data_IF_601479787805
#
_entry.id   IF_601479787805
#
_cell.length_a   1.000
_cell.length_b   1.000
_cell.length_c   1.000
_cell.angle_alpha   90.00
_cell.angle_beta   90.00
_cell.angle_gamma   90.00
#
_symmetry.space_group_name_H-M   'P 1'
#
loop_
_entity.id
_entity.type
_entity.pdbx_description
1 polymer ?
#
# COMPACT_ATOMS: atom_id res chain seq x y z
N UNK A 1 -43.11 -46.99 43.87
CA UNK A 1 -42.27 -45.73 44.17
C UNK A 1 -41.30 -45.77 43.31
N UNK A 2 -41.59 -44.53 42.61
CA UNK A 2 -40.24 -43.38 41.27
C UNK A 2 -39.78 -42.41 42.06
N UNK A 3 -38.88 -42.74 42.52
CA UNK A 3 -37.78 -41.95 42.49
C UNK A 3 -36.17 -42.45 42.76
N UNK A 4 -35.50 -41.61 41.94
CA UNK A 4 -35.04 -40.39 41.48
C UNK A 4 -34.39 -40.88 40.14
N UNK A 5 -34.45 -40.12 39.38
CA UNK A 5 -33.40 -39.95 38.17
C UNK A 5 -33.12 -38.30 37.67
N UNK A 6 -33.32 -37.76 38.47
CA UNK A 6 -33.50 -35.93 38.48
C UNK A 6 -32.30 -35.49 38.40
N UNK A 7 -31.34 -36.07 39.33
CA UNK A 7 -29.94 -35.81 39.64
C UNK A 7 -28.55 -35.40 38.60
N UNK A 8 -28.61 -36.12 37.77
CA UNK A 8 -27.64 -36.17 36.59
C UNK A 8 -27.49 -35.44 35.56
N UNK A 9 -28.42 -34.30 35.33
CA UNK A 9 -28.88 -33.44 34.76
C UNK A 9 -28.67 -31.89 35.41
N UNK A 10 -28.25 -31.52 36.50
CA UNK A 10 -27.78 -30.36 36.56
C UNK A 10 -26.54 -29.67 35.88
N UNK A 11 -25.65 -30.54 35.49
CA UNK A 11 -24.62 -29.35 34.56
C UNK A 11 -24.87 -29.03 33.58
N UNK A 12 -25.91 -29.72 32.50
CA UNK A 12 -26.13 -29.26 31.33
C UNK A 12 -27.13 -28.29 31.12
N UNK A 13 -27.03 -27.36 29.58
CA UNK A 13 -27.61 -26.45 29.18
C UNK A 13 -29.06 -27.08 28.78
N UNK A 14 -30.44 -26.73 29.39
CA UNK A 14 -31.70 -27.06 29.09
C UNK A 14 -31.65 -26.45 27.74
N UNK A 15 -31.53 -27.00 27.02
CA UNK A 15 -31.78 -26.01 25.43
C UNK A 15 -33.52 -25.96 25.56
N UNK A 16 -34.30 -26.68 26.15
CA UNK A 16 -35.72 -26.17 26.32
C UNK A 16 -36.24 -25.08 27.02
N UNK A 17 -35.45 -24.55 27.99
CA UNK A 17 -35.27 -23.27 28.04
C UNK A 17 -34.96 -22.30 27.71
N UNK A 18 -34.06 -22.18 26.76
CA UNK A 18 -33.65 -21.07 25.65
C UNK A 18 -34.33 -20.04 24.80
N UNK A 19 -34.16 -19.29 24.39
CA UNK A 19 -34.90 -18.24 23.44
C UNK A 19 -35.33 -19.03 22.14
N UNK A 20 -36.46 -19.10 21.09
CA UNK A 20 -36.85 -19.32 20.41
C UNK A 20 -35.39 -19.67 19.21
N UNK A 21 -34.42 -18.66 19.11
CA UNK A 21 -33.74 -18.39 17.72
C UNK A 21 -32.67 -19.49 18.22
N UNK A 22 -32.63 -19.92 19.65
CA UNK A 22 -31.39 -20.78 20.26
C UNK A 22 -31.76 -22.26 19.99
N UNK A 23 -32.83 -22.35 19.97
CA UNK A 23 -34.07 -23.71 20.21
C UNK A 23 -34.08 -24.25 18.73
N UNK A 24 -33.99 -23.16 17.31
CA UNK A 24 -34.40 -23.49 15.83
C UNK A 24 -32.97 -24.21 15.48
N UNK A 25 -31.96 -23.05 15.94
CA UNK A 25 -30.22 -23.57 15.45
C UNK A 25 -29.80 -24.71 16.35
N UNK A 26 -30.04 -25.11 17.53
CA UNK A 26 -30.08 -26.45 17.77
C UNK A 26 -30.96 -27.59 17.52
N UNK A 27 -31.95 -27.49 16.97
CA UNK A 27 -32.58 -28.75 16.73
C UNK A 27 -32.32 -28.50 14.96
N UNK A 28 -31.43 -27.19 14.14
CA UNK A 28 -30.93 -27.59 13.29
C UNK A 28 -29.78 -28.46 12.69
N UNK A 29 -29.08 -27.96 14.37
CA UNK A 29 -27.88 -28.75 14.30
C UNK A 29 -27.79 -30.01 14.51
N UNK A 30 -28.79 -30.26 15.27
CA UNK A 30 -28.92 -32.02 15.66
C UNK A 30 -29.18 -32.46 14.13
N UNK A 31 -30.05 -31.65 14.00
CA UNK A 31 -30.51 -32.71 12.27
C UNK A 31 -29.01 -32.61 11.27
N UNK A 32 -27.95 -32.01 11.70
CA UNK A 32 -26.78 -32.22 10.78
C UNK A 32 -26.17 -32.97 11.41
N UNK A 33 -25.54 -33.23 12.70
CA UNK A 33 -24.73 -33.78 13.37
C UNK A 33 -25.19 -34.62 15.02
N UNK A 34 -25.91 -35.92 14.74
CA UNK A 34 -26.13 -36.01 15.72
C UNK A 34 -25.37 -36.21 17.32
N UNK A 35 -24.08 -36.03 17.28
CA UNK A 35 -23.54 -35.67 18.54
C UNK A 35 -23.43 -34.25 18.99
N UNK A 36 -23.97 -33.78 18.39
CA UNK A 36 -23.93 -31.87 18.80
C UNK A 36 -23.94 -31.13 20.28
N UNK A 37 -23.34 -30.52 20.74
CA UNK A 37 -23.62 -30.29 22.01
C UNK A 37 -23.28 -28.80 22.12
N UNK A 38 -24.34 -28.06 22.49
CA UNK A 38 -24.76 -26.44 22.44
C UNK A 38 -23.98 -26.06 23.05
N UNK A 39 -23.13 -26.68 24.38
CA UNK A 39 -22.50 -25.64 25.07
C UNK A 39 -21.00 -25.88 24.33
N UNK A 40 -20.12 -26.89 23.65
CA UNK A 40 -19.12 -26.83 23.19
C UNK A 40 -19.03 -25.77 22.38
N UNK A 41 -20.46 -25.77 21.28
CA UNK A 41 -20.69 -25.03 20.04
C UNK A 41 -20.66 -23.55 20.55
N UNK A 42 -21.47 -23.55 21.94
CA UNK A 42 -21.56 -21.94 22.11
C UNK A 42 -19.79 -21.08 22.78
N UNK A 43 -19.66 -21.88 23.35
CA UNK A 43 -17.51 -21.84 23.90
C UNK A 43 -16.99 -21.45 22.89
N UNK A 44 -16.89 -22.20 21.68
CA UNK A 44 -16.35 -22.31 20.46
C UNK A 44 -16.69 -21.26 19.71
N UNK A 45 -18.01 -20.55 19.76
CA UNK A 45 -18.46 -19.12 19.08
C UNK A 45 -17.75 -17.93 19.34
N UNK A 46 -18.14 -18.19 20.69
CA UNK A 46 -17.58 -17.11 22.11
C UNK A 46 -16.44 -16.51 21.30
N UNK A 47 -15.53 -17.72 21.90
CA UNK A 47 -13.70 -17.88 21.77
C UNK A 47 -13.35 -17.41 19.84
N UNK A 48 -14.23 -17.72 18.87
CA UNK A 48 -13.92 -17.56 17.84
C UNK A 48 -14.24 -15.61 17.48
N UNK A 49 -15.51 -15.38 18.06
CA UNK A 49 -16.34 -13.75 18.13
C UNK A 49 -15.19 -13.02 19.03
N UNK A 50 -14.45 -13.46 20.53
CA UNK A 50 -13.59 -12.77 20.59
C UNK A 50 -11.91 -12.78 19.76
N UNK A 51 -12.01 -13.63 19.32
CA UNK A 51 -10.52 -13.01 18.49
C UNK A 51 -10.75 -12.04 17.22
N UNK A 52 -12.18 -12.22 16.76
CA UNK A 52 -12.43 -11.88 15.85
C UNK A 52 -11.89 -10.16 16.37
N UNK A 53 -12.62 -9.69 17.80
CA UNK A 53 -12.57 -8.55 18.08
C UNK A 53 -11.36 -8.29 18.40
N UNK A 54 -10.62 -8.89 19.24
CA UNK A 54 -9.45 -8.61 18.70
C UNK A 54 -8.32 -8.53 17.39
N UNK A 55 -8.68 -9.02 16.72
CA UNK A 55 -8.27 -8.35 15.39
C UNK A 55 -8.80 -6.85 15.41
N UNK A 56 -10.27 -6.38 15.32
CA UNK A 56 -10.86 -5.55 14.93
C UNK A 56 -10.07 -4.18 16.16
N UNK A 57 -10.17 -4.71 17.12
CA UNK A 57 -9.50 -3.80 18.16
C UNK A 57 -8.15 -2.89 17.61
N UNK A 58 -7.32 -4.10 17.43
CA UNK A 58 -5.91 -4.51 16.73
C UNK A 58 -5.63 -3.32 15.55
N UNK A 59 -6.64 -3.40 14.50
CA UNK A 59 -7.01 -2.90 13.36
C UNK A 59 -7.12 -1.13 13.77
N UNK A 60 -8.24 -0.95 14.52
CA UNK A 60 -8.32 0.41 15.22
C UNK A 60 -7.50 0.86 15.51
N UNK A 61 -6.86 -0.03 16.71
CA UNK A 61 -5.64 0.61 17.25
C UNK A 61 -4.52 1.60 16.26
N UNK A 62 -4.30 0.56 15.29
CA UNK A 62 -3.42 0.71 14.17
C UNK A 62 -3.50 2.02 13.68
N UNK A 63 -4.62 2.64 12.80
CA UNK A 63 -5.56 3.32 12.66
C UNK A 63 -5.55 4.82 13.37
N UNK A 64 -5.58 4.62 15.00
CA UNK A 64 -5.46 5.93 15.58
C UNK A 64 -4.32 6.30 15.55
N UNK A 65 -3.10 5.13 15.84
CA UNK A 65 -2.23 5.85 15.68
C UNK A 65 -1.07 6.45 14.48
N UNK A 66 -1.66 5.91 13.58
CA UNK A 66 -1.70 6.69 12.04
C UNK A 66 -1.93 8.39 12.04
N UNK A 67 -3.07 8.62 12.78
CA UNK A 67 -3.83 9.53 12.94
C UNK A 67 -2.98 10.47 14.08
N UNK A 68 -2.88 10.20 15.04
CA UNK A 68 -1.91 10.65 15.85
C UNK A 68 -0.81 11.40 15.17
N UNK A 69 0.16 10.21 14.43
CA UNK A 69 1.24 10.63 14.05
C UNK A 69 0.85 11.67 12.58
N UNK A 70 0.12 12.04 12.01
CA UNK A 70 -0.74 12.79 11.31
C UNK A 70 -0.83 14.46 12.07
N UNK A 71 -1.53 13.92 12.88
CA UNK A 71 -1.94 15.21 13.82
C UNK A 71 -0.66 15.91 14.48
N UNK A 72 0.43 14.76 14.59
CA UNK A 72 1.69 15.49 15.73
C UNK A 72 2.59 16.16 14.11
N UNK A 73 2.59 15.94 12.94
CA UNK A 73 3.28 16.33 12.03
C UNK A 73 2.10 17.56 11.17
N UNK A 74 1.50 17.69 11.62
CA UNK A 74 0.66 18.77 11.17
C UNK A 74 1.15 19.86 12.33
N UNK A 75 1.13 19.79 13.67
CA UNK A 75 1.55 20.30 14.93
C UNK A 75 3.11 20.80 14.84
N UNK A 76 3.36 19.87 14.20
CA UNK A 76 5.48 20.38 14.01
C UNK A 76 5.45 21.45 12.89
N UNK A 77 4.62 21.71 12.00
CA UNK A 77 4.74 21.78 10.81
C UNK A 77 3.60 23.13 11.49
N UNK A 78 2.90 23.77 11.92
CA UNK A 78 2.14 25.12 12.58
C UNK A 78 3.33 25.49 13.74
N UNK A 79 3.93 24.51 14.38
CA UNK A 79 5.22 25.29 15.20
C UNK A 79 6.07 26.43 14.16
N UNK A 80 6.34 27.52 14.02
CA UNK A 80 7.10 28.67 13.70
C UNK A 80 8.46 27.78 13.39
N UNK A 81 9.02 27.20 12.56
CA UNK A 81 10.70 26.82 12.77
C UNK A 81 11.23 28.11 12.78
N UNK A 82 11.93 28.29 13.89
CA UNK A 82 12.69 29.63 13.94
C UNK A 82 13.97 29.51 12.56
N UNK A 83 13.50 30.07 11.37
CA UNK A 83 14.34 29.84 10.44
C UNK A 83 15.78 31.04 10.48
N UNK A 84 16.16 31.25 11.34
CA UNK A 84 16.82 32.38 12.22
C UNK A 84 18.37 31.27 12.92
N UNK A 85 17.50 30.25 13.04
CA UNK A 85 18.93 29.49 13.75
C UNK A 85 19.60 28.41 12.58
N UNK A 86 20.43 28.70 11.66
CA UNK A 86 21.11 28.67 10.79
C UNK A 86 22.24 27.80 12.06
N UNK A 87 22.83 26.14 12.09
CA UNK A 87 23.24 25.86 12.87
C UNK A 87 24.50 26.07 12.72
N UNK A 88 25.61 26.87 13.57
CA UNK A 88 27.16 27.05 13.28
C UNK A 88 27.87 25.80 12.69
N UNK A 89 27.78 26.36 11.81
CA UNK A 89 28.81 25.41 11.09
C UNK A 89 28.16 24.97 9.69
N UNK A 90 26.98 24.51 9.52
CA UNK A 90 26.33 24.27 8.68
C UNK A 90 26.16 25.20 7.18
N UNK A 91 27.29 25.32 6.39
CA UNK A 91 26.98 26.07 5.22
C UNK A 91 26.12 25.10 3.84
N UNK A 92 25.86 25.78 2.91
CA UNK A 92 25.14 25.03 1.87
C UNK A 92 26.31 24.35 1.02
N UNK A 93 26.07 23.17 0.31
CA UNK A 93 26.69 22.58 -0.53
C UNK A 93 27.65 23.37 -1.38
N UNK A 94 26.54 24.61 -1.60
CA UNK A 94 27.46 25.72 -2.22
C UNK A 94 28.28 26.62 -2.07
N UNK A 95 28.00 26.73 -0.78
CA UNK A 95 28.51 27.97 0.24
C UNK A 95 30.25 27.41 -0.29
N UNK A 96 30.55 26.78 -0.83
CA UNK A 96 32.56 26.30 -0.87
C UNK A 96 32.37 26.56 -2.02
N UNK A 97 31.64 27.14 -3.40
CA UNK A 97 31.48 27.85 -4.25
C UNK A 97 31.75 28.84 -4.60
N UNK A 98 32.97 29.55 -4.97
CA UNK A 98 32.91 31.23 -5.57
C UNK A 98 32.35 31.80 -6.49
N UNK A 99 31.56 32.03 -6.25
CA UNK A 99 30.77 33.12 -7.37
C UNK A 99 31.10 33.99 -8.30
N UNK A 100 31.95 33.35 -9.33
CA UNK A 100 32.66 34.32 -9.62
C UNK A 100 32.35 35.57 -10.13
N UNK A 101 32.69 36.33 -10.02
CA UNK A 101 32.42 38.18 -9.84
C UNK A 101 31.30 38.75 -11.10
N UNK A 102 30.79 37.73 -12.59
CA UNK A 102 30.10 38.59 -13.28
C UNK A 102 28.93 37.93 -13.02
N UNK A 103 28.42 37.09 -12.24
CA UNK A 103 27.31 36.00 -11.89
C UNK A 103 26.76 36.34 -10.50
N UNK A 104 27.74 37.06 -9.95
CA UNK A 104 27.22 37.69 -8.45
C UNK A 104 25.90 39.04 -8.51
N UNK A 105 25.76 39.38 -9.51
CA UNK A 105 24.59 40.87 -10.10
C UNK A 105 23.33 39.77 -10.19
N UNK A 106 23.47 38.61 -10.92
CA UNK A 106 22.42 37.69 -11.42
C UNK A 106 21.44 36.91 -9.76
N UNK A 107 22.09 36.80 -8.62
CA UNK A 107 21.71 36.26 -7.37
C UNK A 107 20.54 37.37 -6.71
N UNK A 108 21.20 38.78 -7.34
CA UNK A 108 19.72 39.60 -6.50
C UNK A 108 18.42 39.76 -7.25
N UNK A 109 18.54 38.87 -8.32
CA UNK A 109 16.95 38.95 -9.51
C UNK A 109 16.86 37.74 -9.26
N UNK A 110 16.76 36.85 -8.23
CA UNK A 110 15.89 35.62 -7.81
C UNK A 110 14.57 36.23 -7.08
N UNK A 111 14.50 36.99 -6.36
CA UNK A 111 13.08 37.67 -5.40
C UNK A 111 12.06 37.20 -6.53
N UNK A 112 12.01 37.82 -7.72
CA UNK A 112 10.83 38.28 -8.13
C UNK A 112 10.67 36.82 -9.81
N UNK A 113 11.07 35.94 -9.26
CA UNK A 113 10.14 34.63 -10.32
C UNK A 113 8.95 34.16 -9.41
N UNK A 114 7.99 35.25 -10.03
CA UNK A 114 6.36 34.43 -9.94
C UNK A 114 5.90 33.92 -10.83
N UNK A 115 6.50 33.06 -12.11
CA UNK A 115 6.59 31.54 -12.84
C UNK A 115 7.21 30.77 -12.08
N UNK A 116 6.85 29.85 -11.47
CA UNK A 116 7.62 28.34 -11.50
C UNK A 116 6.71 28.02 -12.69
N UNK A 117 7.85 27.83 -13.94
CA UNK A 117 7.83 26.78 -14.90
C UNK A 117 8.01 25.64 -13.78
N UNK A 118 7.12 24.20 -13.84
CA UNK A 118 6.93 23.39 -12.95
C UNK A 118 8.78 22.73 -12.98
N UNK A 119 9.39 22.75 -11.85
CA UNK A 119 10.75 22.05 -12.18
C UNK A 119 10.81 21.26 -12.74
N UNK A 120 11.84 20.79 -13.58
CA UNK A 120 12.08 19.26 -14.05
C UNK A 120 11.70 18.21 -13.25
N UNK A 121 11.96 18.29 -11.91
CA UNK A 121 11.85 17.27 -11.25
C UNK A 121 9.97 17.03 -10.76
N UNK A 122 9.46 17.69 -10.79
CA UNK A 122 7.95 17.80 -10.74
C UNK A 122 7.29 17.01 -12.04
N UNK A 123 8.10 16.56 -13.34
CA UNK A 123 7.67 15.63 -14.17
C UNK A 123 7.84 14.20 -13.60
N UNK A 124 8.50 14.01 -12.59
CA UNK A 124 9.00 12.27 -11.87
C UNK A 124 8.24 12.62 -10.87
N UNK A 125 7.31 13.28 -10.24
CA UNK A 125 6.47 13.61 -9.15
C UNK A 125 4.98 13.04 -9.43
N UNK A 126 4.66 13.53 -11.13
CA UNK A 126 3.23 13.00 -11.48
C UNK A 126 3.05 11.51 -12.27
N UNK A 127 4.29 10.94 -12.39
CA UNK A 127 4.84 9.49 -13.08
C UNK A 127 3.39 8.87 -12.99
N UNK A 128 2.52 8.64 -12.22
CA UNK A 128 1.29 7.86 -12.06
C UNK A 128 -0.14 8.37 -11.62
N UNK A 129 -0.68 9.55 -11.95
CA UNK A 129 -1.36 10.07 -11.57
C UNK A 129 -2.98 9.84 -11.05
N UNK A 130 -3.46 8.81 -10.82
CA UNK A 130 -4.32 8.13 -10.77
C UNK A 130 -4.29 6.82 -9.86
N UNK A 131 -3.62 6.22 -9.57
CA UNK A 131 -3.50 5.00 -8.53
C UNK A 131 -2.09 4.82 -7.25
N UNK A 132 -2.32 4.79 -6.44
CA UNK A 132 -1.79 5.23 -5.29
C UNK A 132 -0.58 4.57 -5.47
N UNK A 133 0.26 4.78 -6.20
CA UNK A 133 1.87 4.28 -6.26
C UNK A 133 3.05 5.24 -5.23
N UNK A 134 2.22 4.63 -3.65
CA UNK A 134 3.55 5.10 -3.08
C UNK A 134 4.36 4.23 -3.45
N UNK A 135 5.31 3.39 -4.32
CA UNK A 135 6.31 3.20 -4.19
C UNK A 135 6.98 4.19 -5.90
N UNK A 136 7.68 4.90 -5.38
CA UNK A 136 8.91 5.82 -6.22
C UNK A 136 9.53 4.52 -7.77
N UNK A 137 10.01 3.67 -6.95
CA UNK A 137 11.21 2.55 -7.49
C UNK A 137 10.26 1.73 -8.71
N UNK A 138 9.20 1.60 -8.34
CA UNK A 138 7.86 1.08 -8.89
C UNK A 138 8.13 2.01 -10.19
N UNK A 139 7.26 3.18 -10.01
CA UNK A 139 7.31 4.24 -11.03
C UNK A 139 8.39 4.31 -11.88
N UNK A 140 9.01 4.75 -11.21
CA UNK A 140 10.64 4.65 -12.48
C UNK A 140 11.03 3.70 -13.21
N UNK A 141 11.03 2.25 -12.25
CA UNK A 141 11.41 1.03 -13.37
C UNK A 141 10.22 1.06 -15.12
N UNK A 142 9.06 1.02 -14.31
CA UNK A 142 7.77 0.96 -15.11
C UNK A 142 7.79 2.04 -16.36
N UNK A 143 8.48 3.51 -16.27
CA UNK A 143 8.55 4.53 -16.95
C UNK A 143 9.70 4.37 -17.74
N UNK A 144 10.86 3.45 -17.05
CA UNK A 144 12.30 2.95 -17.88
C UNK A 144 12.16 2.16 -19.20
N UNK A 145 10.48 1.21 -18.81
CA UNK A 145 10.14 -0.22 -18.97
C UNK A 145 9.94 0.32 -20.33
N UNK A 146 8.80 1.48 -20.20
CA UNK A 146 7.93 2.04 -21.29
C UNK A 146 9.20 2.82 -22.52
N UNK A 147 10.14 3.36 -22.18
CA UNK A 147 10.93 4.35 -23.01
C UNK A 147 11.76 3.07 -23.77
N UNK A 148 12.44 1.73 -23.34
CA UNK A 148 12.57 0.81 -24.23
C UNK A 148 11.49 0.62 -25.01
N UNK A 149 10.65 -0.05 -24.69
CA UNK A 149 9.69 -0.68 -25.36
C UNK A 149 9.32 0.27 -26.67
N UNK A 150 8.90 1.93 -25.94
CA UNK A 150 8.78 2.38 -27.08
C UNK A 150 9.65 2.95 -28.03
N UNK A 151 10.99 2.90 -27.55
CA UNK A 151 12.50 2.89 -28.84
C UNK A 151 12.50 1.90 -29.20
N UNK A 152 12.48 0.42 -28.87
CA UNK A 152 12.38 -0.57 -29.68
C UNK A 152 11.45 -0.13 -31.37
N UNK A 153 9.85 -0.04 -30.58
CA UNK A 153 8.75 -0.07 -31.59
C UNK A 153 9.10 1.06 -32.90
N UNK A 154 9.96 1.75 -32.27
CA UNK A 154 9.92 3.44 -32.89
C UNK A 154 11.00 3.24 -33.90
N UNK A 155 11.85 2.52 -33.70
CA UNK A 155 12.58 2.30 -34.52
C UNK A 155 12.87 0.57 -35.65
N UNK A 156 11.26 0.39 -35.49
CA UNK A 156 10.82 -0.50 -36.56
C UNK A 156 10.69 -1.99 -35.92
N UNK A 157 10.81 -2.04 -34.62
CA UNK A 157 10.58 -3.61 -34.23
C UNK A 157 8.96 -3.44 -34.21
N UNK A 158 8.40 -4.65 -34.45
CA UNK A 158 7.30 -5.45 -34.98
C UNK A 158 6.49 -5.40 -32.94
N UNK A 159 7.46 -5.41 -32.19
CA UNK A 159 7.17 -5.94 -30.87
C UNK A 159 8.50 -5.83 -30.12
N UNK A 160 8.77 -5.47 -28.49
CA UNK A 160 9.68 -5.60 -27.79
C UNK A 160 9.26 -7.25 -27.21
N UNK A 161 10.64 -7.98 -27.36
CA UNK A 161 10.37 -9.30 -26.11
C UNK A 161 10.90 -8.93 -24.60
N UNK A 162 10.47 -9.70 -23.99
CA UNK A 162 10.56 -9.86 -22.36
C UNK A 162 12.07 -9.77 -22.09
N UNK A 163 13.30 -10.43 -22.63
CA UNK A 163 14.34 -10.31 -22.38
C UNK A 163 15.11 -8.96 -22.58
N UNK A 164 14.48 -8.35 -23.63
CA UNK A 164 14.61 -6.95 -23.87
C UNK A 164 14.62 -5.63 -23.20
N UNK A 165 13.28 -6.02 -22.50
CA UNK A 165 12.72 -5.23 -21.50
C UNK A 165 13.53 -5.50 -20.12
N UNK A 166 13.85 -6.45 -19.87
CA UNK A 166 14.30 -6.77 -18.62
C UNK A 166 16.18 -6.49 -18.88
N UNK A 167 16.93 -7.18 -19.41
CA UNK A 167 18.51 -7.21 -19.70
C UNK A 167 18.81 -5.74 -19.45
N UNK A 168 18.26 -4.27 -19.95
CA UNK A 168 18.90 -3.42 -19.59
C UNK A 168 18.48 -2.88 -18.03
N UNK A 169 17.38 -2.76 -17.18
CA UNK A 169 16.55 -2.71 -16.19
C UNK A 169 17.88 -3.52 -15.08
N UNK A 170 17.89 -4.88 -15.52
CA UNK A 170 18.74 -5.61 -14.71
C UNK A 170 19.96 -4.96 -14.61
N UNK A 171 20.65 -4.59 -15.54
CA UNK A 171 22.01 -3.80 -15.91
C UNK A 171 22.22 -2.99 -15.05
N UNK A 172 21.43 -2.11 -14.90
CA UNK A 172 20.95 -1.06 -13.46
C UNK A 172 20.83 -1.33 -12.60
N UNK A 173 20.94 -2.23 -12.18
CA UNK A 173 20.95 -2.99 -10.36
C UNK A 173 19.51 -2.81 -10.55
N UNK A 174 18.31 -2.99 -11.07
CA UNK A 174 16.64 -3.26 -10.86
C UNK A 174 16.99 -4.74 -10.64
N UNK A 175 16.05 -5.11 -9.60
CA UNK A 175 15.77 -6.43 -9.25
C UNK A 175 15.07 -7.08 -9.89
N UNK A 176 14.57 -8.56 -10.41
CA UNK A 176 13.65 -9.08 -11.35
C UNK A 176 12.62 -8.74 -10.71
N UNK A 177 12.51 -9.01 -9.41
CA UNK A 177 11.31 -8.76 -8.74
C UNK A 177 10.60 -7.72 -9.47
N UNK A 178 11.42 -6.76 -9.22
CA UNK A 178 10.97 -5.05 -9.73
C UNK A 178 10.66 -5.09 -10.85
N UNK A 179 11.06 -5.56 -11.76
CA UNK A 179 10.86 -5.50 -13.11
C UNK A 179 9.42 -6.63 -13.26
N UNK A 180 9.00 -7.66 -12.64
CA UNK A 180 8.11 -8.23 -12.79
C UNK A 180 6.48 -7.44 -12.34
N UNK A 181 6.60 -6.57 -11.20
CA UNK A 181 5.97 -5.92 -10.80
C UNK A 181 5.68 -4.45 -11.76
N UNK A 182 6.91 -4.02 -12.34
CA UNK A 182 6.82 -3.25 -13.31
C UNK A 182 5.97 -3.48 -14.74
N UNK A 183 6.40 -4.40 -15.13
CA UNK A 183 5.19 -4.90 -15.71
C UNK A 183 4.32 -5.49 -15.89
N UNK A 184 3.67 -6.59 -14.69
CA UNK A 184 2.46 -5.98 -14.51
C UNK A 184 1.48 -5.09 -13.95
N UNK A 185 2.52 -3.92 -13.68
CA UNK A 185 1.46 -2.48 -13.33
C UNK A 185 0.83 -2.00 -14.93
N UNK A 186 2.32 -2.14 -15.64
CA UNK A 186 2.04 -1.64 -17.52
C UNK A 186 1.08 -2.00 -17.81
N UNK A 187 0.76 -3.62 -17.72
CA UNK A 187 -0.21 -4.64 -18.54
C UNK A 187 -1.53 -3.90 -17.69
N UNK A 188 -1.82 -3.94 -16.17
CA UNK A 188 -3.09 -3.15 -15.28
C UNK A 188 -3.71 -2.20 -15.84
N UNK A 189 -2.85 -1.29 -15.75
CA UNK A 189 -2.58 -0.09 -16.30
C UNK A 189 -3.37 0.42 -17.51
N UNK A 190 -2.91 -0.84 -18.44
CA UNK A 190 -3.31 -0.24 -20.26
C UNK A 190 -2.02 0.14 -20.68
N UNK A 191 -0.61 0.04 -20.13
CA UNK A 191 -0.05 1.45 -20.51
C UNK A 191 0.88 0.17 -21.85
N UNK A 192 0.72 -0.43 -21.22
CA UNK A 192 1.31 -1.93 -22.49
C UNK A 192 0.48 -2.90 -22.83
N UNK A 193 0.95 -3.61 -23.89
CA UNK A 193 -0.27 -4.99 -24.24
C UNK A 193 0.91 -5.99 -24.57
N UNK A 194 0.42 -6.78 -24.34
CA UNK A 194 0.80 -8.54 -24.31
C UNK A 194 0.01 -9.02 -25.61
N UNK A 195 0.96 -9.66 -27.06
CA UNK A 195 0.20 -9.94 -28.11
C UNK A 195 0.27 -11.18 -28.77
N UNK A 196 1.70 -12.02 -27.97
CA UNK A 196 2.38 -13.13 -27.79
C UNK A 196 2.78 -13.27 -26.98
N UNK A 197 2.85 -14.91 -27.32
CA UNK A 197 3.76 -15.05 -25.52
C UNK A 197 5.79 -14.21 -25.31
N UNK A 198 5.46 -13.75 -24.42
CA UNK A 198 6.80 -12.44 -24.43
C UNK A 198 7.38 -11.63 -25.36
N UNK A 199 5.70 -11.37 -25.73
CA UNK A 199 6.08 -10.12 -26.54
C UNK A 199 5.19 -9.08 -26.49
N UNK A 200 5.53 -7.67 -26.51
CA UNK A 200 4.52 -6.78 -25.51
C UNK A 200 4.95 -5.47 -26.73
N UNK A 201 4.12 -4.69 -26.61
CA UNK A 201 3.89 -3.31 -27.56
C UNK A 201 3.17 -2.45 -26.47
N UNK A 202 3.86 -1.07 -26.30
CA UNK A 202 3.21 0.13 -26.08
C UNK A 202 2.22 0.65 -26.54
N UNK A 203 0.84 1.15 -25.42
CA UNK A 203 0.17 1.99 -25.69
C UNK A 203 0.36 3.14 -26.79
N UNK A 204 -0.59 3.63 -28.01
CA UNK A 204 -0.19 4.59 -28.41
C UNK A 204 -0.19 6.04 -27.41
#
# INVERSE_FOLDING_TARGET
MVKDNRDKSEGRVRVDQMPLAVKRLADAMIGVDPNFDIEDWLIKKANEDLALMELDIERERIQLEQRMHRLERLAKRLMPQDIREIPKGQTNLFDCFDIPLPLKHLTNRIEDIVDEEPHPAGTFINLLPDYGCDDPLLAVTAQMMLIIAQDKVGNGANWAELDELFSPLLGNGISQEECDEALDHLLMTGQIHEIDDDCFIPDE
#
